data_IF_223292034721
#
_entry.id   IF_223292034721
#
_cell.length_a   1.000
_cell.length_b   1.000
_cell.length_c   1.000
_cell.angle_alpha   90.00
_cell.angle_beta   90.00
_cell.angle_gamma   90.00
#
_symmetry.space_group_name_H-M   'P 1'
#
loop_
_entity.id
_entity.type
_entity.pdbx_description
1 polymer ?
#
# COMPACT_ATOMS: atom_id res chain seq x y z
N UNK A 1 -12.85 -8.54 -12.16
CA UNK A 1 -11.62 -9.54 -11.32
C UNK A 1 -11.20 -9.03 -10.51
N UNK A 2 -10.74 -10.45 -8.92
CA UNK A 2 -10.14 -9.36 -8.18
C UNK A 2 -8.24 -9.26 -8.61
N UNK A 3 -7.71 -10.77 -9.40
CA UNK A 3 -6.35 -10.66 -9.65
C UNK A 3 -6.12 -9.98 -11.05
N UNK A 4 -5.83 -9.04 -10.40
CA UNK A 4 -5.05 -8.09 -11.86
C UNK A 4 -3.96 -7.41 -11.29
N UNK A 5 -3.25 -7.13 -12.25
CA UNK A 5 -1.74 -6.11 -12.15
C UNK A 5 -2.51 -4.88 -13.23
N UNK A 6 -3.44 -4.80 -14.19
CA UNK A 6 -3.91 -3.76 -14.97
C UNK A 6 -4.41 -2.99 -13.81
N UNK A 7 -4.25 -1.39 -14.15
CA UNK A 7 -5.00 -0.18 -14.18
C UNK A 7 -5.55 0.92 -15.06
N UNK A 8 -5.72 -0.38 -15.98
CA UNK A 8 -6.74 -0.06 -17.50
C UNK A 8 -7.95 -0.11 -16.96
N UNK A 9 -8.85 1.03 -16.94
CA UNK A 9 -10.27 0.97 -17.62
C UNK A 9 -11.06 1.29 -18.69
N UNK A 10 -12.08 0.27 -19.03
CA UNK A 10 -12.69 -0.16 -20.09
C UNK A 10 -13.51 1.36 -20.47
N UNK A 11 -14.00 0.89 -21.53
CA UNK A 11 -14.81 1.87 -21.74
C UNK A 11 -16.15 1.94 -21.20
N UNK A 12 -16.83 0.47 -20.62
CA UNK A 12 -17.66 -0.15 -19.92
C UNK A 12 -17.38 0.72 -18.27
N UNK A 13 -16.63 0.89 -17.91
CA UNK A 13 -15.95 1.05 -16.36
C UNK A 13 -15.44 2.49 -16.79
N UNK A 14 -15.57 3.19 -17.61
CA UNK A 14 -15.53 4.31 -17.42
C UNK A 14 -17.44 5.50 -17.84
N UNK A 15 -18.11 4.08 -18.38
CA UNK A 15 -19.66 4.25 -18.78
C UNK A 15 -20.26 4.57 -17.35
N UNK A 16 -19.86 3.14 -16.17
CA UNK A 16 -20.42 3.38 -14.91
C UNK A 16 -19.88 4.44 -14.15
N UNK A 17 -18.39 4.68 -14.09
CA UNK A 17 -18.27 6.31 -13.35
C UNK A 17 -19.37 7.55 -13.77
N UNK A 18 -19.39 7.82 -15.22
CA UNK A 18 -20.20 8.81 -15.64
C UNK A 18 -21.62 8.58 -15.26
N UNK A 19 -22.52 8.01 -15.39
CA UNK A 19 -23.70 7.54 -14.55
C UNK A 19 -23.54 8.21 -13.14
N UNK A 20 -22.99 7.47 -12.06
CA UNK A 20 -22.86 7.86 -11.05
C UNK A 20 -22.42 9.61 -11.12
N UNK A 21 -21.13 9.89 -11.26
CA UNK A 21 -20.91 10.74 -11.24
C UNK A 21 -21.61 12.45 -11.97
N UNK A 22 -22.45 12.21 -12.46
CA UNK A 22 -23.11 13.50 -13.12
C UNK A 22 -24.75 13.13 -12.63
N UNK A 23 -24.81 12.13 -11.98
CA UNK A 23 -26.21 12.24 -11.03
C UNK A 23 -25.97 12.83 -9.81
N UNK A 24 -24.58 12.87 -9.08
CA UNK A 24 -24.49 12.74 -7.73
C UNK A 24 -23.21 14.25 -7.84
N UNK A 25 -22.97 14.15 -8.52
CA UNK A 25 -22.05 15.74 -8.50
C UNK A 25 -21.95 16.83 -9.33
N UNK A 26 -22.69 16.08 -10.58
CA UNK A 26 -22.72 16.56 -12.30
C UNK A 26 -22.02 17.06 -13.16
N UNK A 27 -21.84 17.35 -14.34
CA UNK A 27 -20.93 17.05 -15.58
C UNK A 27 -19.86 17.17 -15.26
N UNK A 28 -19.55 18.94 -14.88
CA UNK A 28 -18.26 19.84 -14.78
C UNK A 28 -17.56 18.75 -13.86
N UNK A 29 -17.49 17.52 -13.06
CA UNK A 29 -16.95 16.93 -12.01
C UNK A 29 -16.45 15.20 -13.19
N UNK A 30 -17.41 15.04 -13.92
CA UNK A 30 -16.88 13.78 -14.89
C UNK A 30 -15.16 14.35 -15.75
N UNK A 31 -14.32 13.75 -15.34
CA UNK A 31 -13.28 13.60 -16.54
C UNK A 31 -12.68 11.84 -16.64
N UNK A 32 -13.21 11.95 -17.69
CA UNK A 32 -12.77 10.22 -17.97
C UNK A 32 -11.05 10.34 -18.39
N UNK A 33 -10.95 8.89 -17.43
CA UNK A 33 -9.24 8.52 -17.85
C UNK A 33 -9.51 7.09 -17.97
N UNK A 34 -8.95 6.51 -19.50
CA UNK A 34 -8.87 5.37 -19.17
C UNK A 34 -7.81 4.49 -18.49
N UNK A 35 -6.58 5.44 -17.97
CA UNK A 35 -5.77 4.54 -17.27
C UNK A 35 -4.69 3.15 -17.69
N UNK A 36 -3.76 3.33 -17.38
CA UNK A 36 -2.74 2.08 -17.92
C UNK A 36 -2.89 1.86 -19.37
N UNK A 37 -2.08 0.30 -20.34
CA UNK A 37 -2.56 0.62 -21.42
C UNK A 37 -3.33 -0.64 -21.50
N UNK A 38 -3.97 -0.91 -22.64
CA UNK A 38 -4.13 -2.18 -23.62
C UNK A 38 -4.18 -3.41 -23.01
N UNK A 39 -5.25 -4.43 -23.60
CA UNK A 39 -4.76 -5.67 -22.85
C UNK A 39 -6.36 -6.40 -22.40
N UNK A 40 -6.50 -7.71 -22.10
CA UNK A 40 -7.94 -8.16 -21.75
C UNK A 40 -7.97 -8.27 -20.16
N UNK A 41 -6.97 -7.32 -19.34
CA UNK A 41 -7.14 -7.71 -18.12
C UNK A 41 -7.81 -5.72 -17.91
N UNK A 42 -8.53 -5.74 -16.82
CA UNK A 42 -8.83 -4.50 -16.40
C UNK A 42 -8.45 -4.32 -14.90
N UNK A 43 -8.47 -3.52 -14.49
CA UNK A 43 -8.95 -2.33 -13.07
C UNK A 43 -9.72 -2.99 -12.21
N UNK A 44 -9.05 -3.37 -10.31
CA UNK A 44 -10.67 -3.65 -9.93
C UNK A 44 -11.52 -2.24 -9.65
N UNK A 45 -12.78 -2.84 -9.94
CA UNK A 45 -14.19 -1.75 -10.29
C UNK A 45 -14.99 -2.23 -10.25
N UNK A 46 -16.09 -1.17 -9.45
CA UNK A 46 -17.52 -1.53 -9.73
C UNK A 46 -17.72 -2.45 -10.85
N UNK A 47 -18.97 -2.97 -10.92
CA UNK A 47 -19.82 -3.47 -12.08
C UNK A 47 -20.95 -2.45 -12.24
N UNK A 48 -21.50 -1.83 -11.45
CA UNK A 48 -22.66 -1.10 -11.29
C UNK A 48 -22.24 0.54 -10.65
N UNK A 49 -23.38 1.11 -10.95
CA UNK A 49 -23.34 2.77 -10.06
C UNK A 49 -23.66 2.71 -8.96
N UNK A 50 -23.10 1.97 -8.43
CA UNK A 50 -24.42 1.69 -6.83
C UNK A 50 -22.96 1.72 -6.00
N UNK A 51 -23.37 2.76 -4.81
CA UNK A 51 -22.39 3.41 -3.76
C UNK A 51 -23.42 2.37 -2.57
N UNK A 52 -22.35 2.20 -1.94
CA UNK A 52 -23.08 1.61 -0.40
C UNK A 52 -24.04 1.57 0.43
N UNK A 53 -24.39 3.69 -0.09
CA UNK A 53 -26.01 3.18 0.69
C UNK A 53 -27.25 2.74 -0.06
N UNK A 54 -26.68 2.77 -1.31
CA UNK A 54 -27.66 1.69 -2.20
C UNK A 54 -27.91 0.37 -1.83
N UNK A 55 -26.53 0.15 -1.59
CA UNK A 55 -26.14 -1.57 -1.01
C UNK A 55 -27.28 -2.25 -0.37
N UNK A 56 -27.15 -0.97 0.90
CA UNK A 56 -27.01 -1.65 1.97
C UNK A 56 -28.99 -1.42 1.43
N UNK A 57 -29.38 -0.13 0.98
CA UNK A 57 -30.67 -0.55 1.02
C UNK A 57 -31.20 -1.31 -0.12
N UNK A 58 -31.24 -1.87 -1.45
CA UNK A 58 -31.19 -3.20 -1.84
C UNK A 58 -30.74 -4.46 -0.54
N UNK A 59 -30.20 -4.26 0.37
CA UNK A 59 -29.95 -5.61 1.24
C UNK A 59 -31.15 -5.52 2.23
N UNK A 60 -31.81 -4.27 2.50
CA UNK A 60 -32.83 -3.99 3.84
C UNK A 60 -34.23 -4.65 2.71
N UNK A 61 -34.21 -4.62 1.16
CA UNK A 61 -35.19 -4.70 0.26
C UNK A 61 -35.34 -6.12 0.23
N UNK A 62 -34.33 -7.17 0.53
CA UNK A 62 -34.04 -8.55 0.69
C UNK A 62 -33.91 -8.79 -0.76
N UNK A 63 -33.09 -8.36 -1.75
CA UNK A 63 -32.62 -8.06 -3.14
C UNK A 63 -30.97 -8.87 -3.12
N UNK A 64 -30.62 -8.05 -1.96
CA UNK A 64 -29.20 -8.77 -1.66
C UNK A 64 -28.96 -9.11 -0.52
N UNK A 65 -28.37 -10.72 -0.74
CA UNK A 65 -28.10 -11.59 0.66
C UNK A 65 -26.56 -11.61 0.60
N UNK A 66 -26.23 -11.86 1.98
CA UNK A 66 -24.87 -12.24 2.01
C UNK A 66 -23.65 -11.18 2.36
N UNK A 67 -24.11 -9.82 2.06
CA UNK A 67 -22.78 -8.95 2.22
C UNK A 67 -22.42 -8.79 3.79
N UNK A 68 -20.98 -9.19 4.23
CA UNK A 68 -20.76 -8.70 5.79
C UNK A 68 -20.22 -7.12 5.81
N UNK A 69 -19.87 -6.44 6.69
CA UNK A 69 -20.04 -5.00 6.95
C UNK A 69 -18.56 -5.33 6.41
N UNK A 70 -17.28 -6.05 6.55
CA UNK A 70 -16.20 -6.28 6.01
C UNK A 70 -16.51 -6.15 4.41
N UNK A 71 -17.16 -6.85 3.73
CA UNK A 71 -17.23 -6.79 2.43
C UNK A 71 -17.91 -5.11 1.91
N UNK A 72 -19.00 -4.59 3.05
CA UNK A 72 -19.07 -3.37 2.49
C UNK A 72 -17.87 -2.24 2.64
N UNK A 73 -16.99 -2.45 3.45
CA UNK A 73 -16.15 -1.47 3.44
C UNK A 73 -15.27 -1.34 2.51
N UNK A 74 -14.60 -3.03 2.06
CA UNK A 74 -14.09 -3.12 1.00
C UNK A 74 -14.35 -2.81 -0.51
N UNK A 75 -15.64 -3.02 -0.24
CA UNK A 75 -16.81 -2.04 -1.79
C UNK A 75 -16.45 -0.84 -1.21
N UNK A 76 -16.40 0.31 -0.49
CA UNK A 76 -16.47 0.83 -0.27
C UNK A 76 -14.96 1.99 -0.93
N UNK A 77 -13.91 0.94 -0.15
CA UNK A 77 -12.94 1.29 -0.93
C UNK A 77 -12.35 1.92 -2.17
N UNK A 78 -12.68 1.09 -3.06
CA UNK A 78 -12.59 0.03 -4.35
C UNK A 78 -13.62 1.17 -5.39
N UNK A 79 -14.78 1.25 -4.27
CA UNK A 79 -15.49 2.40 -5.33
C UNK A 79 -14.99 3.64 -5.31
N UNK A 80 -14.57 4.30 -3.91
CA UNK A 80 -14.36 5.76 -3.78
C UNK A 80 -13.48 5.75 -4.24
N UNK A 81 -12.06 4.72 -4.72
CA UNK A 81 -11.24 4.91 -5.41
C UNK A 81 -11.56 4.82 -7.07
N UNK A 82 -12.59 3.78 -7.51
CA UNK A 82 -12.90 4.24 -9.21
C UNK A 82 -13.82 5.73 -9.38
N UNK A 83 -14.34 5.77 -8.37
CA UNK A 83 -14.93 7.67 -8.87
C UNK A 83 -13.89 8.24 -9.20
N UNK A 84 -13.38 8.54 -7.77
CA UNK A 84 -12.04 10.00 -7.48
C UNK A 84 -11.05 9.13 -8.97
N UNK A 85 -10.72 8.32 -9.52
CA UNK A 85 -9.85 7.97 -10.66
C UNK A 85 -10.96 8.37 -12.13
N UNK A 86 -11.52 8.24 -12.20
CA UNK A 86 -12.76 9.58 -13.27
C UNK A 86 -13.09 10.98 -13.08
N UNK A 87 -12.83 11.79 -11.66
CA UNK A 87 -12.98 13.15 -11.61
C UNK A 87 -12.10 13.73 -12.13
N UNK A 88 -12.37 15.11 -12.29
CA UNK A 88 -11.39 16.18 -11.95
C UNK A 88 -10.97 16.39 -11.11
N UNK A 89 -9.34 17.01 -11.62
CA UNK A 89 -8.59 17.37 -10.52
C UNK A 89 -9.32 18.05 -9.66
N UNK A 90 -8.76 18.03 -8.33
CA UNK A 90 -8.93 19.22 -6.97
C UNK A 90 -8.16 20.35 -7.13
N UNK A 91 -7.96 21.53 -6.99
CA UNK A 91 -7.20 22.53 -7.14
C UNK A 91 -6.98 23.08 -5.88
N UNK A 92 -5.48 23.12 -5.39
CA UNK A 92 -5.05 23.39 -3.49
C UNK A 92 -4.13 24.08 -4.03
N UNK A 93 -4.08 24.84 -2.74
CA UNK A 93 -2.65 25.77 -2.10
C UNK A 93 -2.03 24.85 -1.21
N UNK A 94 -0.30 25.10 -1.91
CA UNK A 94 0.74 24.33 -1.33
C UNK A 94 1.56 25.14 -0.55
N UNK A 95 1.61 25.33 0.57
CA UNK A 95 2.85 25.57 1.39
C UNK A 95 4.13 25.38 1.63
N UNK A 96 4.76 25.58 0.49
CA UNK A 96 6.42 25.63 1.35
C UNK A 96 7.39 25.51 2.75
N UNK A 97 7.88 25.14 3.60
CA UNK A 97 8.52 25.62 4.60
C UNK A 97 9.60 24.43 5.37
N UNK A 98 10.61 25.37 5.80
CA UNK A 98 11.63 24.89 6.68
C UNK A 98 11.67 24.37 7.89
N UNK A 99 11.86 23.43 8.48
CA UNK A 99 11.93 23.28 9.75
C UNK A 99 13.79 23.08 10.26
N UNK A 100 13.61 23.86 10.85
CA UNK A 100 14.97 24.40 11.57
C UNK A 100 15.06 23.65 12.76
N UNK A 101 15.49 22.85 13.50
CA UNK A 101 15.86 22.52 14.64
C UNK A 101 16.78 22.77 15.46
N UNK A 102 16.65 23.39 16.62
CA UNK A 102 17.48 24.56 17.38
C UNK A 102 17.48 23.94 18.80
N UNK A 103 18.87 23.53 19.60
CA UNK A 103 18.73 23.51 20.81
C UNK A 103 18.81 25.02 21.69
N UNK A 104 18.55 24.26 22.88
CA UNK A 104 18.89 25.58 23.90
C UNK A 104 19.95 26.24 24.02
N UNK A 105 20.89 25.44 23.78
CA UNK A 105 22.47 25.88 23.90
C UNK A 105 23.18 25.58 22.77
N UNK A 106 23.08 25.80 21.61
CA UNK A 106 23.75 25.88 20.28
C UNK A 106 23.30 24.91 18.98
N UNK A 107 23.66 25.12 18.26
CA UNK A 107 23.13 24.73 16.56
C UNK A 107 23.21 23.27 16.94
N UNK A 108 21.88 22.37 16.70
CA UNK A 108 22.33 20.86 16.23
C UNK A 108 22.92 20.89 14.74
N UNK A 109 23.90 19.95 14.49
CA UNK A 109 24.39 19.53 12.91
C UNK A 109 22.76 19.03 12.45
N UNK A 110 21.92 19.32 12.14
CA UNK A 110 20.68 18.82 11.71
C UNK A 110 20.70 19.56 10.36
N UNK A 111 20.38 18.75 9.47
CA UNK A 111 20.13 19.14 8.11
C UNK A 111 18.93 19.48 8.23
N UNK A 112 18.70 21.11 7.61
CA UNK A 112 17.22 21.79 7.48
C UNK A 112 16.25 20.84 6.70
N UNK A 113 15.01 20.69 7.20
CA UNK A 113 14.37 20.03 6.78
C UNK A 113 13.51 20.90 5.79
N UNK A 114 13.06 20.77 4.65
CA UNK A 114 12.11 21.29 3.99
C UNK A 114 11.32 20.12 3.56
N UNK A 115 9.86 20.81 3.72
CA UNK A 115 8.46 20.52 3.53
C UNK A 115 7.62 21.26 2.68
N UNK A 116 6.58 20.15 2.42
CA UNK A 116 5.58 21.23 1.38
C UNK A 116 4.75 20.27 1.95
N UNK A 117 3.15 21.24 2.38
CA UNK A 117 2.47 20.80 2.77
C UNK A 117 0.94 21.13 1.71
N UNK A 118 -0.25 20.73 2.12
CA UNK A 118 -1.70 21.19 1.33
C UNK A 118 -2.19 22.33 2.26
N UNK A 119 -2.20 23.60 2.25
CA UNK A 119 -2.74 24.61 3.17
C UNK A 119 -4.29 24.77 3.05
N UNK A 120 -4.92 24.61 1.47
CA UNK A 120 -6.29 25.34 1.42
C UNK A 120 -6.72 24.28 0.10
N UNK A 121 -8.08 23.95 -0.08
CA UNK A 121 -8.65 23.59 -1.55
C UNK A 121 -9.23 24.69 -1.74
N UNK A 122 -8.58 24.79 -3.19
CA UNK A 122 -8.89 26.15 -3.76
C UNK A 122 -10.02 25.44 -4.88
N UNK A 123 -10.74 24.29 -5.48
CA UNK A 123 -11.61 24.01 -6.10
C UNK A 123 -11.61 22.18 -5.68
N UNK A 124 -12.86 22.14 -5.51
CA UNK A 124 -13.28 20.74 -5.12
C UNK A 124 -12.99 19.51 -7.10
N UNK A 125 -12.67 18.65 -6.68
CA UNK A 125 -12.52 17.26 -7.59
C UNK A 125 -12.83 16.09 -6.89
N UNK A 126 -11.89 15.34 -7.26
CA UNK A 126 -11.79 13.93 -6.72
C UNK A 126 -12.08 13.97 -4.97
N UNK A 127 -11.49 14.75 -4.45
CA UNK A 127 -11.27 14.77 -3.37
C UNK A 127 -12.79 14.88 -2.30
N UNK A 128 -13.64 14.86 -3.42
CA UNK A 128 -15.02 14.89 -2.67
C UNK A 128 -15.42 13.42 -2.64
N UNK A 129 -14.88 12.09 -3.33
CA UNK A 129 -14.70 10.70 -2.80
C UNK A 129 -13.42 10.21 -1.93
N UNK A 130 -12.57 11.08 -2.05
CA UNK A 130 -10.94 10.70 -1.65
C UNK A 130 -10.29 12.04 -1.06
N UNK A 131 -10.87 12.33 0.69
CA UNK A 131 -10.23 13.59 1.02
C UNK A 131 -8.89 13.56 1.16
N UNK A 132 -8.79 15.15 1.24
CA UNK A 132 -7.15 15.68 1.18
C UNK A 132 -7.15 15.95 2.05
N UNK A 133 -5.94 15.84 2.95
CA UNK A 133 -5.60 16.11 4.33
C UNK A 133 -5.18 17.75 3.83
N UNK A 134 -5.49 18.57 4.73
CA UNK A 134 -5.20 20.31 4.82
C UNK A 134 -4.94 20.70 6.18
N UNK A 135 -3.52 21.12 6.13
CA UNK A 135 -2.49 21.22 7.50
C UNK A 135 -2.52 22.60 7.59
N UNK A 136 -2.72 23.73 8.85
CA UNK A 136 -2.85 24.65 9.03
C UNK A 136 -0.83 24.81 9.60
N UNK A 137 -0.48 25.66 8.95
CA UNK A 137 0.90 25.98 9.18
C UNK A 137 1.04 27.56 9.42
N UNK A 138 1.39 27.71 11.42
CA UNK A 138 1.59 28.65 11.97
C UNK A 138 3.36 28.75 12.17
N UNK A 139 3.90 30.16 11.19
CA UNK A 139 5.32 30.36 11.26
C UNK A 139 5.43 30.11 13.27
N UNK A 140 6.78 30.08 13.11
CA UNK A 140 7.34 30.24 14.42
C UNK A 140 8.41 29.75 15.06
N UNK A 141 8.67 29.55 16.82
CA UNK A 141 9.57 28.69 17.11
C UNK A 141 8.74 27.74 18.08
N UNK A 142 8.83 26.50 18.03
CA UNK A 142 7.97 25.60 18.72
C UNK A 142 8.75 25.05 19.34
N UNK A 143 8.43 24.81 20.99
CA UNK A 143 9.36 24.31 22.11
C UNK A 143 9.41 22.39 22.04
N UNK A 144 9.98 21.58 21.79
CA UNK A 144 9.73 20.37 21.66
C UNK A 144 10.00 19.75 23.22
N UNK A 145 8.61 19.12 23.64
CA UNK A 145 8.62 18.38 25.02
C UNK A 145 8.10 16.84 24.28
N UNK A 146 8.68 15.73 25.24
CA UNK A 146 8.29 14.89 25.69
C UNK A 146 6.85 14.68 25.83
N UNK A 147 5.78 13.34 25.74
CA UNK A 147 4.85 13.60 25.95
C UNK A 147 4.37 13.15 27.35
N UNK A 148 5.44 12.68 27.84
CA UNK A 148 5.39 12.44 29.30
C UNK A 148 5.14 13.86 30.21
N UNK A 149 5.90 14.79 29.43
CA UNK A 149 6.13 15.77 30.07
C UNK A 149 4.77 16.83 29.44
N UNK A 150 3.52 16.37 29.05
CA UNK A 150 2.27 17.14 29.09
C UNK A 150 1.31 16.72 30.18
N UNK A 151 1.58 16.21 31.12
CA UNK A 151 0.59 15.46 31.78
C UNK A 151 0.71 16.31 33.07
N UNK A 152 0.07 16.95 34.12
CA UNK A 152 0.61 17.52 35.17
C UNK A 152 0.54 16.30 36.51
N UNK A 153 0.52 16.85 37.35
CA UNK A 153 1.32 15.17 38.29
C UNK A 153 0.05 14.25 38.88
N UNK A 154 -1.46 14.71 37.90
CA UNK A 154 -2.39 14.12 38.29
C UNK A 154 -2.87 13.24 36.95
N UNK A 155 -1.90 13.03 36.07
CA UNK A 155 -2.14 12.89 34.84
C UNK A 155 -2.98 13.33 33.69
N UNK A 156 -3.16 14.20 33.79
CA UNK A 156 -4.57 15.29 33.41
C UNK A 156 -3.90 15.98 31.84
N UNK A 157 -4.41 16.24 30.71
CA UNK A 157 -3.53 16.48 29.72
C UNK A 157 -3.23 18.11 29.68
N UNK A 158 -2.10 18.91 29.09
CA UNK A 158 -2.67 20.47 29.20
C UNK A 158 -2.96 20.81 28.19
N UNK A 159 -3.79 21.75 27.95
CA UNK A 159 -4.24 22.24 26.96
C UNK A 159 -3.32 23.48 25.94
N UNK A 160 -3.38 22.99 24.85
CA UNK A 160 -2.97 23.56 23.51
C UNK A 160 -3.03 24.95 23.58
N UNK A 161 -3.44 25.83 24.54
CA UNK A 161 -3.89 27.30 24.50
C UNK A 161 -2.79 28.06 24.87
N UNK A 162 -1.66 28.62 24.42
CA UNK A 162 -1.02 30.29 24.58
C UNK A 162 -0.12 29.80 23.05
N UNK A 163 0.30 31.59 22.93
CA UNK A 163 1.42 32.11 21.46
C UNK A 163 2.57 30.84 21.89
N UNK A 164 2.99 30.69 22.63
CA UNK A 164 3.78 29.25 22.83
C UNK A 164 3.41 27.80 22.49
N UNK A 165 3.11 27.71 21.10
CA UNK A 165 2.90 26.42 21.16
C UNK A 165 3.72 25.24 20.97
N UNK A 166 3.51 24.41 22.32
CA UNK A 166 4.23 23.62 22.36
C UNK A 166 4.24 22.22 21.47
N UNK A 167 4.44 21.95 20.56
CA UNK A 167 4.24 20.71 20.17
C UNK A 167 4.88 19.50 20.35
N UNK A 168 3.81 18.68 20.90
CA UNK A 168 4.30 17.27 21.42
C UNK A 168 4.70 16.35 19.93
N UNK A 169 5.94 16.08 20.23
CA UNK A 169 6.82 14.86 19.06
C UNK A 169 7.00 13.93 19.88
N UNK A 170 6.90 12.50 18.68
CA UNK A 170 7.21 11.08 19.16
C UNK A 170 8.48 11.26 18.83
N UNK A 171 9.20 10.62 19.61
CA UNK A 171 10.51 9.62 19.25
C UNK A 171 9.46 8.52 17.89
N UNK A 172 10.04 8.83 16.80
CA UNK A 172 9.70 7.20 15.58
C UNK A 172 10.98 6.83 15.52
N UNK A 173 10.81 5.72 15.16
CA UNK A 173 11.98 4.75 14.55
C UNK A 173 12.07 5.24 12.74
N UNK A 174 13.39 5.11 12.40
CA UNK A 174 13.89 5.82 11.23
C UNK A 174 13.25 4.74 9.96
N UNK A 175 13.04 3.76 10.39
CA UNK A 175 12.42 2.69 9.75
C UNK A 175 10.88 1.97 10.46
N UNK A 176 9.81 1.92 9.62
CA UNK A 176 9.03 0.90 11.03
C UNK A 176 9.14 -0.57 10.08
N UNK A 177 8.69 -1.39 10.55
CA UNK A 177 8.61 -2.99 10.05
C UNK A 177 7.43 -3.30 9.16
N UNK A 178 7.52 -4.25 8.10
CA UNK A 178 6.31 -4.41 7.35
C UNK A 178 5.17 -4.67 7.62
N UNK A 179 4.05 -3.73 7.39
CA UNK A 179 2.61 -4.45 7.38
C UNK A 179 2.58 -5.38 6.14
N UNK A 180 1.73 -6.24 6.51
CA UNK A 180 1.27 -7.11 5.15
C UNK A 180 1.18 -5.89 3.67
N UNK A 181 0.28 -5.37 3.92
CA UNK A 181 0.05 -4.04 2.54
C UNK A 181 1.85 -3.62 2.23
N UNK A 182 2.91 -2.93 2.97
CA UNK A 182 3.77 -2.52 2.48
C UNK A 182 5.18 -3.46 2.08
N UNK A 183 5.05 -4.63 2.28
CA UNK A 183 5.70 -6.29 2.18
C UNK A 183 4.93 -6.27 0.67
N UNK A 184 3.72 -6.25 0.32
CA UNK A 184 3.61 -6.70 -0.62
C UNK A 184 3.67 -5.75 -1.80
N UNK A 185 3.47 -4.38 -1.64
CA UNK A 185 4.12 -3.45 -1.98
C UNK A 185 5.53 -3.34 -2.47
N UNK A 186 6.49 -3.63 -1.58
CA UNK A 186 8.16 -4.34 -2.11
C UNK A 186 8.23 -5.33 -2.85
N UNK A 187 7.38 -6.42 -2.95
CA UNK A 187 7.23 -7.63 -3.27
C UNK A 187 7.25 -6.98 -5.19
N UNK A 188 5.85 -6.54 -4.86
CA UNK A 188 5.58 -5.71 -6.72
C UNK A 188 7.00 -4.81 -7.18
N UNK A 189 7.80 -4.03 -6.38
CA UNK A 189 8.37 -3.07 -6.59
C UNK A 189 9.76 -3.66 -6.98
N UNK A 190 9.77 -5.22 -6.07
CA UNK A 190 10.94 -5.96 -6.55
C UNK A 190 11.07 -6.93 -7.58
N UNK A 191 9.80 -7.11 -7.95
CA UNK A 191 9.40 -8.09 -9.17
C UNK A 191 9.23 -9.24 -8.74
N UNK A 192 8.38 -9.56 -7.35
CA UNK A 192 8.52 -10.51 -6.34
C UNK A 192 6.89 -11.51 -6.28
N UNK A 193 6.49 -12.56 -7.04
CA UNK A 193 5.47 -12.69 -6.48
C UNK A 193 4.69 -11.77 -8.42
N UNK A 194 3.13 -12.21 -7.66
CA UNK A 194 2.06 -12.43 -8.85
C UNK A 194 0.73 -11.41 -8.12
N UNK A 195 -0.73 -11.15 -8.67
CA UNK A 195 -1.32 -11.02 -7.90
C UNK A 195 -2.26 -11.70 -7.65
N UNK A 196 -2.22 -13.15 -8.00
CA UNK A 196 -2.67 -14.39 -7.65
C UNK A 196 -1.62 -15.19 -6.55
N UNK A 197 -0.37 -14.60 -6.58
CA UNK A 197 0.30 -15.41 -5.17
C UNK A 197 0.79 -14.26 -4.14
N UNK A 198 0.31 -12.39 -3.93
CA UNK A 198 0.66 -12.14 -2.89
C UNK A 198 0.39 -12.09 -1.90
N UNK A 199 -1.01 -12.47 -1.06
CA UNK A 199 -1.42 -12.94 -0.15
C UNK A 199 -1.45 -14.26 0.21
N UNK A 200 -1.22 -14.75 -0.56
CA UNK A 200 -0.87 -16.43 -0.30
C UNK A 200 0.59 -16.58 -0.22
N UNK A 201 1.94 -15.46 -0.32
CA UNK A 201 2.98 -15.83 0.39
C UNK A 201 2.83 -15.63 1.69
N UNK A 202 2.51 -14.06 2.04
CA UNK A 202 2.34 -13.83 3.34
C UNK A 202 1.46 -14.60 4.22
N UNK A 203 0.44 -15.09 4.22
CA UNK A 203 -0.30 -16.10 4.44
C UNK A 203 0.96 -17.36 5.12
N UNK A 204 1.07 -17.59 4.01
CA UNK A 204 2.31 -19.21 4.33
C UNK A 204 3.12 -18.60 4.94
N UNK A 205 3.90 -17.35 5.19
CA UNK A 205 5.15 -17.35 6.26
C UNK A 205 4.24 -17.11 7.56
N UNK A 206 3.34 -16.26 7.42
CA UNK A 206 2.63 -16.75 9.10
C UNK A 206 1.85 -18.12 9.59
N UNK A 207 1.49 -18.48 8.72
CA UNK A 207 0.85 -20.08 8.51
C UNK A 207 1.75 -20.95 9.01
N UNK A 208 3.74 -20.66 8.74
CA UNK A 208 4.18 -21.45 8.83
C UNK A 208 5.09 -21.02 9.91
N UNK A 209 4.80 -20.23 10.93
CA UNK A 209 5.56 -19.66 11.95
C UNK A 209 6.60 -18.56 11.65
N UNK A 210 7.34 -18.67 10.66
CA UNK A 210 8.19 -18.14 10.29
C UNK A 210 8.44 -16.34 10.62
N UNK A 211 6.80 -15.67 10.60
CA UNK A 211 6.86 -14.37 10.82
C UNK A 211 5.55 -14.26 11.49
N UNK A 212 5.40 -13.30 12.54
CA UNK A 212 4.41 -13.68 13.86
C UNK A 212 4.34 -12.05 13.11
N UNK A 213 2.63 -11.34 13.14
CA UNK A 213 1.75 -10.05 13.19
C UNK A 213 1.56 -9.97 14.75
N UNK A 214 2.33 -8.56 15.38
CA UNK A 214 1.99 -7.79 16.09
C UNK A 214 1.36 -6.16 16.06
N UNK A 215 0.54 -5.63 16.14
CA UNK A 215 -0.04 -4.10 16.38
C UNK A 215 0.26 -3.77 14.74
N UNK A 216 -0.14 -4.68 13.67
CA UNK A 216 0.02 -5.06 12.06
C UNK A 216 1.12 -4.68 11.60
N UNK A 217 2.18 -4.65 12.20
CA UNK A 217 3.81 -4.77 11.98
C UNK A 217 4.14 -6.67 11.91
N UNK A 218 4.97 -7.10 10.45
CA UNK A 218 5.30 -7.90 10.63
C UNK A 218 6.67 -8.30 11.29
N UNK A 219 6.70 -9.50 11.62
CA UNK A 219 7.84 -9.34 12.46
C UNK A 219 8.66 -11.30 12.39
N UNK A 220 10.06 -10.95 12.08
CA UNK A 220 10.92 -12.31 11.82
C UNK A 220 11.01 -13.20 12.85
N UNK A 221 10.22 -14.44 13.06
CA UNK A 221 10.66 -15.53 14.40
C UNK A 221 12.01 -15.76 14.69
N UNK A 222 12.58 -16.12 15.51
CA UNK A 222 13.56 -17.22 15.45
C UNK A 222 13.71 -18.45 14.93
N UNK A 223 12.58 -18.89 14.43
CA UNK A 223 12.48 -19.82 13.21
C UNK A 223 12.62 -19.54 11.82
N UNK A 224 12.42 -18.64 11.64
CA UNK A 224 12.23 -17.80 10.46
C UNK A 224 14.06 -17.31 9.94
N UNK A 225 14.23 -16.36 11.13
CA UNK A 225 15.46 -16.42 11.20
C UNK A 225 16.83 -17.08 10.97
N UNK A 226 16.57 -18.39 11.66
CA UNK A 226 17.46 -19.86 11.80
C UNK A 226 17.26 -20.30 9.96
N UNK A 227 15.92 -20.30 9.52
CA UNK A 227 15.68 -21.22 8.44
C UNK A 227 16.02 -20.69 7.53
N UNK A 228 16.36 -18.91 7.28
CA UNK A 228 16.73 -17.90 6.89
C UNK A 228 18.31 -18.35 6.26
N UNK A 229 19.23 -18.05 7.35
CA UNK A 229 20.47 -18.35 8.11
C UNK A 229 20.58 -19.67 7.56
N UNK A 230 20.31 -20.30 7.94
CA UNK A 230 20.37 -22.14 7.19
C UNK A 230 20.57 -22.24 5.74
N UNK A 231 19.67 -21.75 5.01
CA UNK A 231 19.38 -21.05 3.59
C UNK A 231 20.50 -20.54 3.06
N UNK A 232 20.76 -19.24 3.44
CA UNK A 232 21.89 -18.31 2.82
C UNK A 232 22.89 -18.83 2.74
N UNK A 233 23.47 -19.93 4.37
CA UNK A 233 25.08 -20.09 4.61
C UNK A 233 25.20 -21.74 3.46
N UNK A 234 24.49 -22.55 2.59
CA UNK A 234 24.29 -23.75 1.40
C UNK A 234 24.27 -23.21 0.38
N UNK A 235 25.79 -23.16 -0.05
CA UNK A 235 26.47 -22.27 -1.50
C UNK A 235 25.14 -22.93 -2.32
N UNK A 236 24.99 -24.13 -2.41
CA UNK A 236 23.56 -24.31 -3.28
C UNK A 236 22.71 -24.01 -3.71
N UNK A 237 22.21 -23.69 -1.98
CA UNK A 237 20.62 -22.99 -2.05
C UNK A 237 20.85 -21.26 -2.15
N UNK A 238 21.86 -20.80 -1.93
CA UNK A 238 22.31 -19.77 -1.97
C UNK A 238 21.14 -18.72 -2.94
N UNK A 239 21.59 -19.52 -4.26
CA UNK A 239 21.20 -19.28 -5.73
C UNK A 239 19.49 -18.74 -5.67
N UNK A 240 18.90 -19.68 -4.63
CA UNK A 240 17.40 -20.46 -4.64
C UNK A 240 16.58 -19.30 -3.54
N UNK A 241 17.13 -18.60 -2.79
CA UNK A 241 16.71 -17.91 -2.01
C UNK A 241 16.43 -16.19 -2.72
N UNK A 242 17.72 -16.14 -3.46
CA UNK A 242 17.93 -14.58 -4.31
C UNK A 242 16.75 -14.09 -4.32
N UNK A 243 16.60 -12.91 -4.61
CA UNK A 243 15.22 -11.94 -5.56
C UNK A 243 15.54 -12.25 -6.41
N UNK A 244 16.99 -12.25 -7.27
CA UNK A 244 17.29 -12.34 -8.68
C UNK A 244 16.84 -13.41 -9.17
N UNK A 245 17.05 -14.70 -8.66
CA UNK A 245 16.55 -15.64 -9.10
C UNK A 245 14.43 -15.83 -9.29
N UNK A 246 14.37 -15.45 -8.10
CA UNK A 246 13.09 -15.35 -8.20
C UNK A 246 12.55 -14.45 -9.34
N UNK A 247 12.89 -13.76 -9.65
CA UNK A 247 12.73 -12.56 -10.60
C UNK A 247 12.67 -13.55 -12.17
N UNK A 248 13.67 -14.23 -12.52
CA UNK A 248 14.30 -14.96 -13.50
C UNK A 248 13.17 -15.94 -13.94
N UNK A 249 12.64 -16.52 -13.09
CA UNK A 249 11.44 -17.33 -13.00
C UNK A 249 10.21 -16.76 -13.45
N UNK A 250 9.87 -15.37 -12.98
CA UNK A 250 8.63 -14.55 -13.22
C UNK A 250 8.48 -14.57 -14.66
N UNK A 251 10.04 -14.02 -15.19
CA UNK A 251 10.22 -13.61 -16.90
C UNK A 251 10.04 -14.82 -17.58
N UNK A 252 10.66 -15.88 -16.80
CA UNK A 252 10.16 -17.57 -17.72
C UNK A 252 8.94 -18.16 -17.80
N UNK A 253 8.37 -17.40 -16.96
CA UNK A 253 6.48 -18.33 -16.46
C UNK A 253 5.67 -16.96 -18.08
N UNK A 254 5.87 -15.82 -17.91
CA UNK A 254 5.77 -14.50 -19.15
C UNK A 254 5.90 -15.49 -20.10
N UNK A 255 7.52 -15.34 -20.59
CA UNK A 255 7.53 -16.13 -21.42
C UNK A 255 7.04 -17.36 -22.23
N UNK A 256 6.46 -18.42 -21.35
CA UNK A 256 5.82 -19.25 -21.59
C UNK A 256 4.39 -18.98 -22.00
N UNK A 257 3.88 -18.18 -21.30
CA UNK A 257 2.65 -17.09 -21.09
C UNK A 257 2.35 -16.87 -22.60
N UNK A 258 3.29 -16.25 -23.38
CA UNK A 258 3.32 -15.70 -24.58
C UNK A 258 4.08 -16.70 -25.66
N UNK A 259 4.24 -18.00 -24.97
CA UNK A 259 4.59 -19.16 -26.33
C UNK A 259 5.62 -18.74 -26.82
N UNK A 260 6.20 -17.95 -25.97
CA UNK A 260 8.16 -17.68 -26.73
C UNK A 260 9.31 -19.04 -26.05
N UNK A 261 8.76 -19.98 -24.97
CA UNK A 261 9.48 -20.89 -24.23
C UNK A 261 8.69 -22.00 -24.12
N UNK A 262 9.03 -23.46 -25.02
CA UNK A 262 8.57 -23.82 -23.98
C UNK A 262 8.70 -24.87 -23.03
N UNK A 263 7.44 -24.65 -21.62
CA UNK A 263 7.70 -24.88 -20.59
C UNK A 263 7.81 -26.35 -19.96
N UNK A 264 8.30 -27.28 -20.67
CA UNK A 264 8.80 -28.71 -20.57
C UNK A 264 10.60 -28.53 -20.47
N UNK A 265 11.22 -27.36 -21.37
CA UNK A 265 12.82 -27.33 -21.21
C UNK A 265 12.77 -26.55 -20.20
N UNK A 266 12.33 -25.16 -19.87
CA UNK A 266 12.20 -24.50 -18.20
C UNK A 266 12.05 -25.39 -17.25
N UNK A 267 11.69 -26.78 -17.03
CA UNK A 267 10.97 -27.44 -16.42
C UNK A 267 12.23 -28.47 -16.38
N UNK A 268 12.74 -29.04 -17.25
CA UNK A 268 13.85 -29.67 -17.34
C UNK A 268 15.34 -28.87 -16.67
N UNK A 269 15.62 -27.72 -16.79
CA UNK A 269 16.60 -27.21 -16.45
C UNK A 269 16.67 -26.95 -14.93
N UNK A 270 15.29 -26.65 -14.63
CA UNK A 270 15.02 -26.20 -13.27
C UNK A 270 15.32 -27.87 -12.24
N UNK A 271 14.80 -28.39 -12.83
CA UNK A 271 15.33 -29.68 -12.20
C UNK A 271 16.35 -30.37 -11.97
N UNK A 272 17.21 -29.74 -12.91
CA UNK A 272 18.80 -30.42 -13.27
C UNK A 272 19.18 -29.09 -11.95
N UNK A 273 19.11 -27.91 -11.75
CA UNK A 273 20.19 -27.19 -11.19
C UNK A 273 19.48 -27.18 -9.67
N UNK A 274 18.20 -27.87 -8.99
CA UNK A 274 18.12 -28.28 -8.38
C UNK A 274 18.38 -29.54 -7.50
N UNK A 275 18.65 -30.85 -8.51
CA UNK A 275 18.88 -32.11 -7.98
C UNK A 275 20.75 -31.85 -7.46
N UNK A 276 21.50 -31.10 -8.39
CA UNK A 276 22.67 -30.37 -7.34
C UNK A 276 22.71 -30.09 -6.62
N UNK A 277 21.82 -29.43 -5.67
CA UNK A 277 21.50 -29.23 -4.44
C UNK A 277 21.56 -30.70 -3.48
N UNK A 278 21.08 -31.45 -3.87
CA UNK A 278 20.67 -32.92 -3.63
C UNK A 278 21.67 -33.67 -3.57
N UNK A 279 22.78 -34.10 -4.60
CA UNK A 279 23.39 -34.43 -4.93
C UNK A 279 24.79 -34.35 -4.43
N UNK A 280 24.32 -33.16 -3.54
CA UNK A 280 26.04 -32.83 -2.70
C UNK A 280 25.54 -33.13 -1.01
N UNK A 281 23.77 -33.42 -0.64
CA UNK A 281 24.15 -33.58 1.11
C UNK A 281 24.37 -35.63 0.70
N UNK A 282 24.12 -36.13 -0.19
CA UNK A 282 24.36 -37.05 -0.34
C UNK A 282 26.12 -38.26 0.00
N UNK A 283 27.14 -37.06 0.02
CA UNK A 283 28.52 -37.41 0.46
C UNK A 283 28.66 -36.58 2.10
N UNK A 284 28.12 -37.28 3.16
CA UNK A 284 28.60 -37.50 3.99
C UNK A 284 28.05 -38.57 4.66
#
# INVERSE_FOLDING_TARGET
YHRTDSTRVSDVGISIAREYIDENFGHDYFYPRHWGEGGAHECIRPTHPWDVEELRSMMLAGQIQRLTRDHLRLYELIFKRFMASQMRPAQVEVSKFEVIPVLENGELPTPKVEKEEITSILRDGFNLMTPIEVYYLKEGTFRVVEQEEFTDEEGNKLEEHSDSAMKIYKLVPLAYPYTQGSLIEEMKKRGIGRPSTYAQIVQKLLDRGYVIERKNFLFPTKLGKEVYNYLIRLKEAEKFVKEEFTRILEELMDKIERGEVYYIDVLKDLYWEVLRIEKLKGNK
#
